data_IF_362927882417
#
_entry.id   IF_362927882417
#
_cell.length_a   1.000
_cell.length_b   1.000
_cell.length_c   1.000
_cell.angle_alpha   90.00
_cell.angle_beta   90.00
_cell.angle_gamma   90.00
#
_symmetry.space_group_name_H-M   'P 1'
#
loop_
_entity.id
_entity.type
_entity.pdbx_description
1 polymer ?
#
# COMPACT_ATOMS: atom_id res chain seq x y z
N UNK A 1 0.01 14.11 -25.12
CA UNK A 1 -0.82 14.60 -24.31
C UNK A 1 -1.32 13.39 -22.97
N UNK A 2 -2.00 12.89 -23.20
CA UNK A 2 -1.98 11.42 -22.74
C UNK A 2 -0.87 10.72 -21.59
N UNK A 3 0.44 10.76 -22.33
CA UNK A 3 1.49 10.76 -21.80
C UNK A 3 2.39 11.11 -20.25
N UNK A 4 2.05 12.44 -20.98
CA UNK A 4 2.41 14.11 -20.05
C UNK A 4 1.49 13.76 -18.90
N UNK A 5 -0.20 13.87 -18.92
CA UNK A 5 -0.71 13.62 -17.99
C UNK A 5 -0.95 12.50 -17.05
N UNK A 6 -0.12 11.24 -17.83
CA UNK A 6 -0.49 9.86 -16.76
C UNK A 6 0.91 10.33 -16.07
N UNK A 7 1.88 10.97 -16.79
CA UNK A 7 3.25 10.98 -16.31
C UNK A 7 3.16 11.53 -14.79
N UNK A 8 2.28 12.90 -15.15
CA UNK A 8 2.31 13.83 -13.42
C UNK A 8 1.63 13.18 -12.82
N UNK A 9 0.15 12.36 -12.91
CA UNK A 9 -0.25 11.54 -12.30
C UNK A 9 0.61 10.73 -11.05
N UNK A 10 1.47 10.03 -11.95
CA UNK A 10 2.37 9.21 -11.69
C UNK A 10 3.35 9.52 -10.72
N UNK A 11 3.44 10.86 -11.01
CA UNK A 11 4.64 11.40 -9.98
C UNK A 11 4.26 12.04 -8.90
N UNK A 12 2.67 12.50 -9.15
CA UNK A 12 1.98 12.82 -7.92
C UNK A 12 2.03 11.57 -6.84
N UNK A 13 1.99 10.61 -7.36
CA UNK A 13 1.40 9.46 -7.10
C UNK A 13 2.52 8.10 -6.38
N UNK A 14 3.58 9.29 -6.99
CA UNK A 14 5.04 8.28 -6.58
C UNK A 14 5.46 9.32 -5.14
N UNK A 15 5.37 10.44 -5.25
CA UNK A 15 5.49 11.53 -3.87
C UNK A 15 5.44 10.97 -2.71
N UNK A 16 4.47 10.17 -1.51
CA UNK A 16 4.43 9.37 -0.74
C UNK A 16 5.79 8.07 -0.81
N UNK A 17 6.69 7.38 -1.98
CA UNK A 17 7.12 6.44 -2.17
C UNK A 17 8.85 7.22 -1.70
N UNK A 18 8.39 8.54 -2.31
CA UNK A 18 9.95 8.84 -2.29
C UNK A 18 10.55 9.94 -1.12
N UNK A 19 9.86 10.13 -0.12
CA UNK A 19 9.26 10.26 1.67
C UNK A 19 10.50 8.97 1.96
N UNK A 20 11.02 9.75 3.31
CA UNK A 20 12.39 9.30 4.30
C UNK A 20 11.74 7.47 4.55
N UNK A 21 10.21 6.91 4.22
CA UNK A 21 9.82 5.93 4.90
C UNK A 21 10.35 4.57 3.51
N UNK A 22 10.75 3.32 4.37
CA UNK A 22 11.05 2.40 3.55
C UNK A 22 10.38 2.03 2.32
N UNK A 23 11.16 1.65 1.27
CA UNK A 23 10.44 1.56 0.03
C UNK A 23 10.37 0.13 -0.89
N UNK A 24 9.36 -0.56 -0.55
CA UNK A 24 9.62 -1.77 -1.24
C UNK A 24 8.47 -2.15 -2.32
N UNK A 25 8.99 -3.13 -3.20
CA UNK A 25 8.11 -3.50 -4.28
C UNK A 25 6.83 -3.24 -4.14
N UNK A 26 6.35 -4.20 -3.14
CA UNK A 26 5.02 -4.65 -2.69
C UNK A 26 3.77 -2.99 -1.93
N UNK A 27 4.88 -2.14 -1.67
CA UNK A 27 4.35 -0.76 -1.14
C UNK A 27 4.41 0.18 -2.44
N UNK A 28 5.30 -0.22 -3.44
CA UNK A 28 4.44 0.29 -5.32
C UNK A 28 3.69 0.04 -5.34
N UNK A 29 3.40 -1.26 -5.37
CA UNK A 29 2.47 -2.20 -6.08
C UNK A 29 0.90 -1.34 -5.62
N UNK A 30 1.00 -1.47 -4.19
CA UNK A 30 -0.54 -0.92 -3.45
C UNK A 30 -0.65 0.21 -3.57
N UNK A 31 0.93 1.07 -3.78
CA UNK A 31 0.05 2.53 -4.23
C UNK A 31 -0.80 2.53 -5.10
N UNK A 32 0.32 1.94 -6.47
CA UNK A 32 -0.40 2.57 -7.64
C UNK A 32 -1.71 1.56 -8.33
N UNK A 33 -1.91 0.56 -7.54
CA UNK A 33 -3.21 -0.49 -7.75
C UNK A 33 -4.27 0.55 -6.87
N UNK A 34 -3.93 0.83 -5.66
CA UNK A 34 -4.77 2.06 -5.01
C UNK A 34 -5.01 3.09 -5.98
N UNK A 35 -3.99 3.62 -6.35
CA UNK A 35 -4.19 4.97 -7.31
C UNK A 35 -4.25 4.92 -8.31
N UNK A 36 -5.00 3.97 -8.82
CA UNK A 36 -5.24 4.09 -10.69
C UNK A 36 -6.38 4.53 -10.64
N UNK A 37 -7.60 5.06 -10.26
CA UNK A 37 -8.69 5.60 -10.18
C UNK A 37 -8.29 6.92 -11.42
N UNK A 38 -7.25 8.29 -10.90
CA UNK A 38 -7.16 9.22 -12.16
C UNK A 38 -6.65 8.52 -13.07
N UNK A 39 -5.97 7.52 -13.40
CA UNK A 39 -5.96 6.90 -14.65
C UNK A 39 -6.37 6.72 -15.36
N UNK A 40 -7.77 5.78 -15.06
CA UNK A 40 -8.89 5.28 -15.51
C UNK A 40 -9.72 6.66 -16.11
N UNK A 41 -9.69 7.79 -15.17
CA UNK A 41 -10.50 9.09 -15.92
C UNK A 41 -9.61 9.35 -17.18
N UNK A 42 -8.40 9.48 -16.99
CA UNK A 42 -7.54 9.70 -18.46
C UNK A 42 -8.03 8.92 -19.53
N UNK A 43 -7.90 7.56 -19.29
CA UNK A 43 -8.37 6.83 -20.37
C UNK A 43 -9.81 6.99 -20.80
N UNK A 44 -10.25 6.93 -19.76
CA UNK A 44 -12.47 7.58 -20.58
C UNK A 44 -11.71 8.74 -21.37
N UNK A 45 -11.69 9.68 -20.50
CA UNK A 45 -11.69 11.49 -21.58
C UNK A 45 -10.97 11.40 -22.79
N UNK A 46 -9.93 10.12 -22.96
CA UNK A 46 -9.27 9.83 -24.63
C UNK A 46 -10.28 8.94 -25.01
N UNK A 47 -10.27 7.89 -24.81
CA UNK A 47 -11.33 6.81 -25.16
C UNK A 47 -12.85 7.39 -26.05
N UNK A 48 -13.62 8.77 -25.02
CA UNK A 48 -14.64 9.32 -25.56
C UNK A 48 -14.15 10.61 -27.06
N UNK A 49 -12.85 10.91 -26.70
CA UNK A 49 -12.45 11.92 -27.97
C UNK A 49 -12.36 11.22 -29.30
N UNK A 50 -11.48 9.56 -29.21
CA UNK A 50 -11.14 8.92 -30.12
C UNK A 50 -11.99 8.15 -30.72
N UNK A 51 -13.36 8.03 -30.14
CA UNK A 51 -14.51 7.00 -30.43
C UNK A 51 -15.52 7.76 -31.29
N UNK A 52 -15.15 9.44 -30.86
CA UNK A 52 -16.49 10.15 -31.50
C UNK A 52 -16.29 10.24 -32.87
N UNK A 53 -15.09 10.12 -33.70
CA UNK A 53 -15.36 10.00 -34.69
C UNK A 53 -15.52 8.71 -35.49
N UNK A 54 -16.08 7.50 -35.02
CA UNK A 54 -16.80 6.45 -35.33
C UNK A 54 -18.57 6.37 -35.29
N UNK A 55 -18.86 7.59 -34.77
CA UNK A 55 -19.96 7.31 -34.50
C UNK A 55 -20.78 7.46 -36.02
N UNK A 56 -22.20 7.08 -36.41
CA UNK A 56 -22.43 6.65 -37.60
C UNK A 56 -23.15 8.39 -37.96
N UNK A 57 -22.85 9.11 -37.51
CA UNK A 57 -23.68 10.69 -38.39
C UNK A 57 -22.56 11.22 -38.64
N UNK A 58 -21.02 10.70 -38.09
CA UNK A 58 -19.83 11.48 -38.43
C UNK A 58 -19.32 11.40 -39.89
N UNK A 59 -19.00 12.12 -40.66
CA UNK A 59 -18.91 12.49 -41.73
C UNK A 59 -16.55 12.32 -41.80
N UNK A 60 -16.23 12.76 -41.24
CA UNK A 60 -15.10 13.12 -40.80
C UNK A 60 -13.98 11.84 -41.18
N UNK A 61 -14.71 10.11 -40.37
CA UNK A 61 -14.02 8.97 -40.79
C UNK A 61 -15.42 8.19 -41.43
N UNK A 62 -15.05 9.42 -43.03
CA UNK A 62 -16.41 8.41 -44.03
C UNK A 62 -15.57 6.43 -44.35
N UNK A 63 -16.02 5.85 -45.48
CA UNK A 63 -15.54 4.93 -45.98
C UNK A 63 -14.46 5.16 -46.83
N UNK A 64 -13.08 5.66 -46.04
CA UNK A 64 -12.23 6.08 -46.80
C UNK A 64 -11.17 4.95 -47.57
N UNK A 65 -11.57 4.72 -48.51
CA UNK A 65 -11.33 2.90 -49.43
C UNK A 65 -9.60 2.56 -48.79
N UNK A 66 -9.21 3.26 -48.06
CA UNK A 66 -7.33 2.98 -47.97
C UNK A 66 -7.03 2.27 -46.62
N UNK A 67 -8.25 2.43 -45.61
CA UNK A 67 -7.71 2.03 -44.11
C UNK A 67 -9.08 1.21 -43.35
N UNK A 68 -9.41 0.13 -43.28
CA UNK A 68 -10.15 -0.32 -42.27
C UNK A 68 -10.79 0.91 -41.08
N UNK A 69 -11.78 0.80 -40.68
CA UNK A 69 -12.50 1.42 -39.70
C UNK A 69 -11.77 0.55 -38.16
N UNK A 70 -11.75 -0.94 -38.40
CA UNK A 70 -11.29 -1.49 -37.23
C UNK A 70 -9.89 -1.49 -37.33
N UNK A 71 -8.79 -1.65 -38.08
CA UNK A 71 -7.63 -1.30 -37.91
C UNK A 71 -6.93 0.30 -37.35
N UNK A 72 -7.91 1.13 -37.96
CA UNK A 72 -7.95 2.46 -36.71
C UNK A 72 -8.18 2.32 -35.62
N UNK A 73 -9.45 1.84 -35.01
CA UNK A 73 -9.71 1.39 -33.72
C UNK A 73 -8.61 0.57 -33.23
N UNK A 74 -7.99 -0.24 -33.53
CA UNK A 74 -6.77 -1.21 -32.62
C UNK A 74 -5.86 -0.20 -32.65
N UNK A 75 -5.18 0.48 -33.85
CA UNK A 75 -4.25 1.44 -33.62
C UNK A 75 -4.25 2.51 -32.67
N UNK A 76 -5.46 2.95 -32.01
CA UNK A 76 -5.72 4.22 -31.54
C UNK A 76 -5.88 3.86 -29.71
N UNK A 77 -6.53 2.22 -29.70
CA UNK A 77 -6.19 1.22 -28.74
C UNK A 77 -4.87 1.13 -28.15
N UNK A 78 -4.11 0.39 -29.30
CA UNK A 78 -2.86 0.36 -28.45
C UNK A 78 -2.65 1.86 -28.67
N UNK A 79 -2.20 2.67 -28.83
CA UNK A 79 -1.67 4.10 -28.40
C UNK A 79 -2.25 4.55 -27.26
N UNK A 80 -3.15 4.32 -26.98
CA UNK A 80 -3.76 4.74 -25.42
C UNK A 80 -2.98 4.10 -24.38
N UNK A 81 -3.52 2.74 -24.42
CA UNK A 81 -2.83 1.61 -24.09
C UNK A 81 -1.08 1.46 -23.56
N UNK A 82 -0.66 2.14 -24.53
CA UNK A 82 1.42 2.26 -24.26
C UNK A 82 1.21 4.18 -23.76
N UNK A 83 0.74 4.73 -24.70
CA UNK A 83 0.69 6.43 -23.72
C UNK A 83 0.09 5.92 -22.04
N UNK A 84 -0.52 4.83 -21.71
CA UNK A 84 -0.95 5.37 -20.22
C UNK A 84 0.33 4.42 -19.55
N UNK A 85 0.73 3.15 -20.31
CA UNK A 85 1.82 2.64 -19.49
C UNK A 85 2.93 3.14 -19.64
N UNK A 86 3.13 3.78 -20.61
CA UNK A 86 4.64 4.66 -20.49
C UNK A 86 4.63 5.48 -19.03
N UNK A 87 3.61 6.58 -19.23
CA UNK A 87 3.60 7.36 -18.31
C UNK A 87 3.69 6.70 -16.62
N UNK A 88 2.97 5.66 -16.83
CA UNK A 88 3.26 4.87 -15.35
C UNK A 88 4.54 4.73 -15.09
N UNK A 89 5.01 3.93 -16.25
CA UNK A 89 6.51 3.56 -15.83
C UNK A 89 7.47 4.18 -15.66
N UNK A 90 7.05 5.58 -16.05
CA UNK A 90 8.17 6.73 -16.29
C UNK A 90 7.80 7.21 -14.84
N UNK A 91 6.59 7.33 -14.17
CA UNK A 91 6.36 8.04 -12.69
C UNK A 91 6.77 6.85 -11.76
N UNK A 92 7.08 5.88 -12.19
CA UNK A 92 7.03 4.32 -11.30
C UNK A 92 8.89 3.88 -11.22
N UNK A 93 9.56 4.66 -12.15
CA UNK A 93 11.11 4.74 -11.93
C UNK A 93 12.53 4.91 -10.47
N UNK A 94 11.64 6.26 -10.27
CA UNK A 94 12.80 6.14 -9.17
C UNK A 94 12.22 5.84 -7.78
N UNK A 95 10.92 5.73 -7.56
CA UNK A 95 10.92 4.26 -6.69
C UNK A 95 10.98 3.05 -6.78
N UNK A 96 11.30 2.64 -7.88
CA UNK A 96 12.10 1.56 -8.22
C UNK A 96 13.05 0.85 -8.29
N UNK A 97 13.97 1.81 -8.58
CA UNK A 97 15.47 2.10 -8.10
C UNK A 97 15.55 2.41 -7.01
N UNK A 98 14.88 3.00 -5.88
CA UNK A 98 15.00 2.61 -4.51
C UNK A 98 14.87 1.51 -4.21
N UNK A 99 13.83 0.75 -4.49
CA UNK A 99 13.19 -0.62 -4.04
C UNK A 99 14.22 -1.70 -4.29
N UNK A 100 14.88 -1.06 -5.71
CA UNK A 100 15.92 -2.41 -6.30
C UNK A 100 17.00 -2.64 -5.53
N UNK A 101 17.40 -2.02 -4.53
CA UNK A 101 18.35 -2.29 -3.07
C UNK A 101 18.30 -3.46 -2.80
N UNK A 102 16.79 -3.88 -2.55
CA UNK A 102 15.94 -4.86 -1.77
C UNK A 102 15.76 -6.13 -2.72
N UNK A 103 15.79 -7.67 -2.12
CA UNK A 103 15.29 -8.71 -2.82
C UNK A 103 14.29 -8.65 -3.50
N UNK A 104 14.02 -9.04 -4.86
CA UNK A 104 12.56 -9.08 -5.89
C UNK A 104 12.14 -10.16 -5.43
N UNK A 105 11.00 -10.38 -5.50
CA UNK A 105 10.53 -11.74 -5.26
C UNK A 105 9.34 -11.96 -6.78
N UNK A 106 9.46 -12.74 -6.99
CA UNK A 106 8.20 -13.33 -8.64
C UNK A 106 7.28 -12.77 -8.20
N UNK A 107 6.50 -12.84 -7.22
CA UNK A 107 5.56 -12.56 -6.97
C UNK A 107 4.99 -10.99 -6.78
N UNK A 108 5.81 -10.08 -6.87
CA UNK A 108 5.79 -8.74 -6.73
C UNK A 108 6.12 -8.11 -8.25
N UNK A 109 6.69 -9.08 -8.96
CA UNK A 109 6.64 -9.10 -10.36
C UNK A 109 5.41 -9.47 -11.08
N UNK A 110 4.84 -10.18 -10.94
CA UNK A 110 3.38 -10.53 -10.88
C UNK A 110 2.45 -9.81 -10.62
N UNK A 111 2.41 -9.16 -9.77
CA UNK A 111 1.65 -8.01 -9.07
C UNK A 111 1.48 -6.36 -9.42
N UNK A 112 2.71 -6.60 -10.04
CA UNK A 112 2.66 -5.46 -10.87
C UNK A 112 2.67 -5.03 -12.28
N UNK A 113 2.74 -6.32 -12.90
CA UNK A 113 2.62 -6.36 -14.16
C UNK A 113 0.79 -6.55 -14.03
N UNK A 114 -0.18 -6.69 -13.24
CA UNK A 114 -1.14 -6.89 -12.72
C UNK A 114 -1.95 -4.98 -13.10
N UNK A 115 -0.76 -4.72 -12.48
CA UNK A 115 -1.10 -3.13 -12.61
C UNK A 115 -1.17 -2.47 -14.13
N UNK A 116 -0.47 -3.18 -14.99
CA UNK A 116 -0.40 -2.65 -15.91
C UNK A 116 -1.22 -3.49 -16.88
N UNK A 117 -1.62 -4.87 -16.89
CA UNK A 117 -2.57 -5.52 -17.54
C UNK A 117 -3.78 -4.85 -17.53
N UNK A 118 -3.81 -4.31 -16.14
CA UNK A 118 -5.23 -3.63 -15.58
C UNK A 118 -5.50 -2.10 -16.35
N UNK A 119 -4.68 -1.94 -16.48
CA UNK A 119 -4.71 -0.23 -17.17
C UNK A 119 -4.75 -1.06 -19.00
N UNK A 120 -4.20 -2.03 -19.82
CA UNK A 120 -4.89 -2.05 -20.86
C UNK A 120 -6.00 -2.87 -21.05
N UNK A 121 -6.48 -3.38 -19.69
CA UNK A 121 -7.87 -3.98 -19.42
C UNK A 121 -8.78 -2.57 -19.42
N UNK A 122 -8.44 -1.78 -18.97
CA UNK A 122 -9.63 -0.25 -18.74
C UNK A 122 -9.49 0.19 -19.71
N UNK A 123 -9.01 0.50 -20.70
CA UNK A 123 -8.56 1.06 -22.30
C UNK A 123 -9.57 0.22 -22.92
N UNK A 124 -9.25 -1.15 -23.39
CA UNK A 124 -10.22 -1.78 -24.08
C UNK A 124 -12.21 -1.63 -23.84
N UNK A 125 -11.89 -2.28 -22.25
CA UNK A 125 -13.14 -1.75 -21.62
C UNK A 125 -13.84 -0.19 -21.82
N UNK A 126 -13.16 0.58 -21.76
CA UNK A 126 -13.29 2.26 -21.93
C UNK A 126 -13.86 2.24 -23.38
N UNK A 127 -13.09 1.90 -24.33
CA UNK A 127 -13.26 2.18 -26.17
C UNK A 127 -14.44 1.32 -26.09
N UNK A 128 -14.37 -0.13 -26.01
CA UNK A 128 -15.83 -0.82 -26.14
C UNK A 128 -17.08 -0.34 -25.78
N UNK A 129 -17.47 0.31 -24.45
CA UNK A 129 -18.05 0.80 -23.94
C UNK A 129 -18.34 2.17 -24.59
N UNK A 130 -17.62 3.03 -24.74
CA UNK A 130 -18.09 4.11 -26.19
C UNK A 130 -18.25 3.57 -27.54
N UNK A 131 -17.85 2.75 -27.94
CA UNK A 131 -18.63 2.59 -28.84
C UNK A 131 -20.18 1.52 -28.71
N UNK A 132 -20.70 0.87 -27.85
CA UNK A 132 -21.45 0.90 -27.64
C UNK A 132 -22.81 1.82 -27.47
N UNK A 133 -22.50 2.74 -26.60
CA UNK A 133 -23.09 3.48 -26.23
C UNK A 133 -23.82 4.45 -27.53
N UNK A 134 -23.01 4.60 -27.85
CA UNK A 134 -22.96 5.97 -29.05
C UNK A 134 -23.05 7.55 -28.70
N UNK A 135 -22.54 8.28 -29.52
CA UNK A 135 -22.53 9.77 -29.07
C UNK A 135 -23.80 10.43 -29.37
N UNK A 136 -24.16 11.36 -28.11
CA UNK A 136 -23.52 11.46 -27.06
C UNK A 136 -23.07 10.77 -25.83
N UNK A 137 -23.91 9.94 -25.80
CA UNK A 137 -24.18 9.03 -24.31
C UNK A 137 -22.85 8.39 -24.49
N UNK A 138 -21.90 8.33 -25.44
CA UNK A 138 -20.22 7.95 -24.98
C UNK A 138 -19.99 9.02 -24.11
N UNK A 139 -20.38 9.55 -23.96
CA UNK A 139 -19.56 10.61 -22.66
C UNK A 139 -19.76 10.68 -21.24
N UNK A 140 -21.13 9.64 -21.23
CA UNK A 140 -21.51 9.42 -19.80
C UNK A 140 -21.33 7.93 -19.83
N UNK A 141 -21.25 6.87 -20.88
CA UNK A 141 -21.56 5.73 -20.80
C UNK A 141 -19.85 5.43 -20.54
N UNK A 142 -18.65 5.58 -21.02
CA UNK A 142 -17.42 5.52 -20.69
C UNK A 142 -16.97 5.79 -19.31
N UNK A 143 -17.08 6.89 -18.42
CA UNK A 143 -16.98 7.41 -16.95
C UNK A 143 -17.95 6.63 -16.34
N UNK A 144 -19.02 5.91 -16.71
CA UNK A 144 -20.16 5.16 -15.92
C UNK A 144 -19.67 3.88 -15.52
N UNK A 145 -19.27 3.08 -16.73
CA UNK A 145 -19.05 1.76 -16.96
C UNK A 145 -17.72 1.52 -16.55
N UNK A 146 -16.41 2.34 -17.08
CA UNK A 146 -15.01 2.50 -16.14
C UNK A 146 -14.66 3.05 -14.63
N UNK A 147 -16.22 4.05 -14.14
CA UNK A 147 -16.00 4.01 -12.60
C UNK A 147 -17.04 2.72 -11.80
N UNK A 148 -17.60 2.03 -12.97
CA UNK A 148 -18.55 0.92 -12.01
C UNK A 148 -17.07 -0.29 -11.66
N UNK A 149 -16.31 -0.15 -12.85
CA UNK A 149 -14.95 -1.32 -12.43
C UNK A 149 -14.69 -1.24 -11.27
N UNK A 150 -13.96 0.66 -11.11
CA UNK A 150 -13.44 0.68 -9.99
C UNK A 150 -14.45 0.50 -8.60
N UNK A 151 -15.61 1.13 -8.36
CA UNK A 151 -16.51 1.07 -7.39
C UNK A 151 -17.42 -0.06 -7.15
N UNK A 152 -17.90 -0.62 -8.21
CA UNK A 152 -18.43 -1.86 -7.77
C UNK A 152 -17.74 -2.88 -7.28
N UNK A 153 -16.60 -3.33 -7.20
CA UNK A 153 -15.99 -3.91 -6.07
C UNK A 153 -16.00 -3.90 -4.94
N UNK A 154 -15.45 -2.63 -4.83
CA UNK A 154 -15.79 -2.21 -3.60
C UNK A 154 -16.86 -2.41 -2.57
N UNK A 155 -18.23 -1.56 -3.49
CA UNK A 155 -19.22 -1.91 -2.72
C UNK A 155 -19.74 -3.17 -2.91
N UNK A 156 -19.82 -3.99 -3.43
CA UNK A 156 -20.11 -5.67 -3.41
C UNK A 156 -19.13 -5.70 -2.31
N UNK A 157 -18.01 -6.11 -1.25
CA UNK A 157 -17.08 -6.63 -0.88
C UNK A 157 -18.14 -5.76 0.49
N UNK A 158 -17.91 -4.74 0.60
CA UNK A 158 -18.22 -3.47 1.49
C UNK A 158 -19.70 -4.10 2.29
N UNK A 159 -20.95 -3.92 1.31
CA UNK A 159 -22.37 -3.82 1.32
C UNK A 159 -22.60 -5.01 1.27
N UNK A 160 -22.66 -6.10 -0.33
CA UNK A 160 -23.57 -7.00 -0.34
C UNK A 160 -22.61 -8.29 0.23
N UNK A 161 -21.55 -8.29 0.04
CA UNK A 161 -21.00 -9.48 0.27
C UNK A 161 -19.96 -9.42 1.77
N UNK A 162 -20.41 -8.46 2.50
CA UNK A 162 -20.36 -8.27 3.52
C UNK A 162 -19.93 -9.90 4.96
N UNK A 163 -19.88 -10.70 5.12
CA UNK A 163 -19.84 -11.29 6.33
C UNK A 163 -20.52 -12.66 5.48
N UNK A 164 -20.81 -12.61 4.17
CA UNK A 164 -20.81 -13.82 3.52
C UNK A 164 -19.87 -15.04 3.36
N UNK A 165 -18.75 -14.70 3.27
CA UNK A 165 -17.41 -15.47 2.82
C UNK A 165 -17.02 -15.39 1.44
N UNK A 166 -17.92 -14.87 0.83
CA UNK A 166 -17.89 -14.26 -0.52
C UNK A 166 -16.73 -13.40 -0.74
N UNK A 167 -15.90 -13.05 -1.71
CA UNK A 167 -15.22 -11.96 -2.10
C UNK A 167 -14.75 -11.56 -3.62
N UNK A 168 -15.19 -10.31 -3.98
CA UNK A 168 -14.56 -10.33 -5.69
C UNK A 168 -13.07 -9.80 -5.50
N UNK A 169 -13.27 -9.20 -4.50
CA UNK A 169 -11.39 -8.38 -4.26
C UNK A 169 -10.31 -9.21 -5.26
N UNK A 170 -9.94 -10.42 -5.49
CA UNK A 170 -9.63 -10.72 -6.34
C UNK A 170 -9.16 -10.33 -7.80
N UNK A 171 -10.65 -9.92 -8.55
CA UNK A 171 -11.04 -9.80 -9.29
C UNK A 171 -10.95 -8.42 -9.86
N UNK A 172 -11.07 -7.71 -8.94
CA UNK A 172 -11.13 -5.71 -8.76
C UNK A 172 -9.64 -5.44 -8.91
N UNK A 173 -9.88 -4.07 -9.46
CA UNK A 173 -8.73 -3.08 -10.07
C UNK A 173 -8.24 -2.81 -9.32
N UNK A 174 -9.21 -2.52 -7.39
CA UNK A 174 -8.41 -1.39 -6.61
C UNK A 174 -9.32 -2.74 -5.23
N UNK A 175 -8.31 -2.65 -4.13
CA UNK A 175 -8.91 -3.58 -3.02
C UNK A 175 -9.22 -2.65 -2.17
N UNK A 176 -9.21 -1.01 -2.07
CA UNK A 176 -9.98 -0.47 -1.21
C UNK A 176 -9.02 -0.91 0.38
N UNK A 177 -8.29 -1.24 0.29
CA UNK A 177 -7.19 -1.94 1.80
C UNK A 177 -5.24 -1.58 1.05
N UNK A 178 -4.46 -1.32 2.03
CA UNK A 178 -3.14 -1.08 2.04
C UNK A 178 -2.35 -2.39 1.88
N UNK A 179 -3.31 -3.62 2.03
CA UNK A 179 -2.51 -5.12 2.16
C UNK A 179 -2.17 -5.04 0.55
N UNK A 180 -0.85 -6.04 0.68
CA UNK A 180 -0.19 -6.65 1.49
C UNK A 180 1.29 -5.59 2.12
N UNK A 181 1.36 -5.58 3.33
CA UNK A 181 2.41 -4.93 4.13
C UNK A 181 3.49 -5.79 5.27
N UNK A 182 4.27 -5.47 5.50
CA UNK A 182 4.69 -6.01 7.19
C UNK A 182 5.23 -7.62 6.37
N UNK A 183 4.93 -8.32 7.20
CA UNK A 183 4.48 -10.04 7.04
C UNK A 183 3.83 -10.73 6.23
N UNK A 184 2.76 -10.11 5.77
CA UNK A 184 1.83 -10.34 4.29
C UNK A 184 2.65 -10.18 2.97
N UNK A 185 2.30 -11.76 1.99
CA UNK A 185 3.18 -11.06 0.68
C UNK A 185 1.73 -11.38 -0.06
N UNK A 186 1.65 -11.11 -1.50
CA UNK A 186 0.45 -11.44 -2.55
C UNK A 186 0.56 -12.84 -2.83
N UNK A 187 -0.59 -13.29 -2.45
CA UNK A 187 -1.11 -14.58 -3.47
C UNK A 187 -0.66 -14.48 -4.29
N UNK A 188 0.52 -15.65 -4.68
CA UNK A 188 0.92 -15.88 -6.11
C UNK A 188 0.01 -16.28 -7.25
N UNK A 189 -0.98 -17.42 -6.55
CA UNK A 189 -2.41 -17.84 -7.52
C UNK A 189 -3.37 -16.46 -7.77
N UNK A 190 -3.20 -15.81 -6.82
CA UNK A 190 -4.35 -14.22 -6.98
C UNK A 190 -3.61 -13.72 -8.24
N UNK A 191 -1.90 -13.66 -7.58
CA UNK A 191 -1.57 -12.41 -9.01
C UNK A 191 -1.55 -12.94 -10.37
N UNK A 192 -1.13 -14.13 -10.43
CA UNK A 192 -1.12 -15.15 -11.75
C UNK A 192 -2.73 -14.90 -12.43
N UNK A 193 -4.14 -14.75 -11.40
CA UNK A 193 -4.92 -15.02 -12.12
C UNK A 193 -5.59 -13.34 -12.64
N UNK A 194 -4.96 -12.65 -11.51
CA UNK A 194 -5.33 -10.96 -12.38
C UNK A 194 -4.60 -11.02 -13.21
N UNK A 195 -3.32 -11.17 -13.35
CA UNK A 195 -2.82 -10.95 -14.68
C UNK A 195 -3.89 -11.24 -16.24
N UNK A 196 -3.78 -12.78 -15.73
CA UNK A 196 -4.68 -13.54 -16.77
C UNK A 196 -6.22 -12.89 -17.06
N UNK A 197 -6.97 -12.88 -16.05
CA UNK A 197 -8.10 -12.14 -16.27
C UNK A 197 -7.84 -10.80 -16.79
N UNK A 198 -7.13 -10.26 -16.55
CA UNK A 198 -6.84 -8.59 -17.13
C UNK A 198 -6.45 -8.73 -18.27
N UNK A 199 -5.84 -9.30 -18.47
CA UNK A 199 -5.46 -9.49 -20.43
C UNK A 199 -6.52 -9.95 -21.10
N UNK A 200 -7.64 -11.68 -20.88
CA UNK A 200 -8.44 -12.10 -21.26
C UNK A 200 -9.30 -10.87 -21.65
N UNK A 201 -9.55 -10.40 -20.51
CA UNK A 201 -10.88 -9.12 -20.13
C UNK A 201 -10.42 -8.37 -21.58
N UNK A 202 -8.84 -7.50 -21.74
CA UNK A 202 -8.92 -6.77 -22.52
C UNK A 202 -8.67 -7.30 -24.01
N UNK A 203 -8.47 -8.64 -23.84
CA UNK A 203 -8.90 -8.85 -26.05
C UNK A 203 -10.25 -9.64 -25.93
N UNK A 204 -10.87 -9.74 -24.84
CA UNK A 204 -12.37 -9.87 -25.34
C UNK A 204 -13.15 -8.54 -25.54
N UNK A 205 -12.78 -7.59 -24.50
CA UNK A 205 -13.32 -5.86 -25.00
C UNK A 205 -12.84 -5.49 -26.31
N UNK A 206 -11.35 -6.04 -26.78
CA UNK A 206 -10.62 -5.53 -27.78
C UNK A 206 -11.46 -6.24 -29.73
N UNK A 207 -11.93 -7.73 -28.71
CA UNK A 207 -12.86 -8.61 -30.21
C UNK A 207 -13.85 -7.48 -30.17
N UNK A 208 -15.13 -7.17 -28.96
CA UNK A 208 -15.82 -6.64 -29.10
C UNK A 208 -15.76 -5.10 -29.76
N UNK A 209 -14.88 -4.54 -29.20
CA UNK A 209 -14.66 -3.11 -30.08
C UNK A 209 -14.36 -2.92 -31.36
N UNK A 210 -13.19 -4.12 -31.92
CA UNK A 210 -13.17 -4.60 -33.41
C UNK A 210 -14.78 -5.11 -34.04
N UNK A 211 -15.34 -5.94 -33.57
CA UNK A 211 -16.75 -6.73 -34.04
C UNK A 211 -17.56 -5.38 -34.14
N UNK A 212 -17.78 -4.28 -33.32
CA UNK A 212 -18.83 -3.59 -33.52
C UNK A 212 -18.15 -2.23 -34.44
N UNK A 213 -16.49 -2.50 -34.63
CA UNK A 213 -16.55 -1.21 -35.47
C UNK A 213 -16.50 -1.79 -37.46
N UNK A 214 -16.69 -3.48 -37.25
CA UNK A 214 -16.63 -3.80 -38.73
C UNK A 214 -17.83 -3.95 -39.30
N UNK A 215 -18.16 -3.27 -40.10
CA UNK A 215 -19.66 -2.54 -41.16
C UNK A 215 -19.88 -3.98 -41.86
N UNK A 216 -19.08 -4.84 -42.29
CA UNK A 216 -19.11 -6.09 -42.88
C UNK A 216 -19.46 -7.25 -42.19
N UNK A 217 -19.88 -7.15 -41.13
CA UNK A 217 -20.59 -8.69 -40.03
C UNK A 217 -22.25 -8.28 -40.12
N UNK A 218 -22.90 -9.28 -40.30
CA UNK A 218 -23.99 -9.51 -40.07
C UNK A 218 -24.70 -9.06 -38.67
N UNK A 219 -25.53 -8.32 -38.21
CA UNK A 219 -25.95 -7.40 -36.76
C UNK A 219 -26.47 -8.70 -35.63
N UNK A 220 -26.58 -9.72 -36.02
CA UNK A 220 -26.42 -11.13 -35.03
C UNK A 220 -24.99 -11.81 -34.85
N UNK A 221 -24.20 -11.82 -35.85
CA UNK A 221 -22.76 -12.23 -35.44
C UNK A 221 -22.39 -10.99 -34.54
N UNK A 222 -22.44 -10.14 -34.93
CA UNK A 222 -21.88 -8.84 -33.64
C UNK A 222 -22.45 -8.68 -32.83
N UNK A 223 -23.34 -9.19 -32.49
CA UNK A 223 -24.19 -9.64 -31.36
C UNK A 223 -23.43 -10.60 -30.32
N UNK A 224 -23.95 -11.67 -30.96
CA UNK A 224 -23.08 -12.89 -30.43
C UNK A 224 -21.86 -13.27 -29.95
N UNK A 225 -21.20 -12.25 -31.08
CA UNK A 225 -19.70 -12.13 -31.13
C UNK A 225 -19.47 -11.53 -29.90
N UNK A 226 -20.36 -10.17 -29.69
CA UNK A 226 -20.11 -9.82 -28.43
C UNK A 226 -20.48 -10.20 -27.20
N UNK A 227 -21.31 -10.94 -27.15
CA UNK A 227 -22.01 -11.13 -25.96
C UNK A 227 -21.64 -12.93 -25.28
N UNK A 228 -20.45 -13.51 -26.46
CA UNK A 228 -19.59 -14.65 -26.07
C UNK A 228 -18.21 -14.15 -24.88
N UNK A 229 -17.98 -12.96 -25.73
CA UNK A 229 -16.50 -12.27 -25.17
C UNK A 229 -17.20 -11.44 -23.99
N UNK A 230 -18.13 -11.17 -23.60
CA UNK A 230 -18.70 -10.85 -22.84
C UNK A 230 -18.76 -11.61 -21.40
N UNK A 231 -19.69 -12.53 -21.78
CA UNK A 231 -19.67 -13.80 -21.11
C UNK A 231 -18.38 -14.67 -20.33
N UNK A 232 -17.37 -14.89 -20.88
CA UNK A 232 -15.96 -15.27 -20.51
C UNK A 232 -15.39 -15.07 -19.38
N UNK A 233 -15.13 -13.37 -19.21
CA UNK A 233 -14.80 -12.41 -18.35
C UNK A 233 -16.05 -12.83 -16.89
N UNK A 234 -17.17 -12.34 -17.10
CA UNK A 234 -17.82 -12.22 -16.26
C UNK A 234 -18.22 -13.85 -15.34
N UNK A 235 -18.19 -14.66 -15.94
CA UNK A 235 -17.72 -16.41 -15.60
C UNK A 235 -16.85 -16.62 -14.75
N UNK A 236 -15.39 -16.00 -15.45
CA UNK A 236 -14.62 -16.37 -14.20
C UNK A 236 -14.37 -15.39 -13.01
N UNK A 237 -14.95 -13.87 -13.38
CA UNK A 237 -15.51 -12.91 -11.65
C UNK A 237 -16.18 -14.06 -11.08
N UNK A 238 -17.05 -14.43 -11.21
CA UNK A 238 -18.05 -15.47 -10.47
C UNK A 238 -17.80 -16.24 -10.26
N UNK A 239 -16.82 -17.26 -10.71
CA UNK A 239 -16.14 -18.09 -10.07
C UNK A 239 -15.17 -17.75 -9.35
N UNK A 240 -14.41 -16.72 -9.27
CA UNK A 240 -13.39 -16.51 -8.15
C UNK A 240 -14.26 -15.82 -7.56
N UNK A 241 -15.55 -15.50 -6.85
CA UNK A 241 -15.70 -14.73 -6.56
C UNK A 241 -16.37 -15.95 -4.96
N UNK A 242 -16.79 -16.88 -5.63
CA UNK A 242 -17.48 -18.33 -5.33
C UNK A 242 -16.19 -18.83 -4.38
N UNK A 243 -15.49 -18.75 -5.37
CA UNK A 243 -13.99 -19.48 -5.02
C UNK A 243 -12.95 -18.73 -3.53
N UNK A 244 -13.63 -17.65 -3.33
CA UNK A 244 -12.96 -16.21 -2.67
C UNK A 244 -11.18 -17.15 -2.04
N UNK A 245 -10.48 -16.67 -2.54
CA UNK A 245 -9.09 -17.21 -2.35
C UNK A 245 -8.57 -15.81 -1.66
N UNK A 246 -7.79 -16.29 -0.76
CA UNK A 246 -6.89 -15.25 0.04
C UNK A 246 -5.91 -14.87 -0.56
N UNK A 247 -6.53 -13.29 -1.00
CA UNK A 247 -5.72 -12.22 -1.98
C UNK A 247 -4.32 -11.96 -1.44
N UNK A 248 -4.22 -11.99 -0.03
CA UNK A 248 -2.67 -12.23 0.47
C UNK A 248 -2.06 -13.37 1.17
N UNK A 249 -1.20 -13.99 1.37
CA UNK A 249 -0.58 -14.71 2.32
C UNK A 249 0.03 -13.98 3.29
N UNK A 250 0.24 -14.88 4.64
CA UNK A 250 2.01 -15.35 5.78
C UNK A 250 3.20 -15.21 4.45
N UNK A 251 3.92 -14.07 5.01
CA UNK A 251 5.33 -14.11 4.41
C UNK A 251 6.20 -15.08 4.39
N UNK A 252 6.80 -15.47 3.50
CA UNK A 252 7.61 -16.64 4.03
C UNK A 252 9.31 -15.91 3.83
N UNK A 253 9.22 -14.41 3.61
CA UNK A 253 10.22 -13.48 3.64
C UNK A 253 10.98 -14.10 5.38
N UNK A 254 12.29 -13.92 5.23
CA UNK A 254 13.05 -13.96 6.36
C UNK A 254 13.60 -12.78 7.05
N UNK A 255 13.14 -12.45 8.12
CA UNK A 255 13.40 -11.13 8.88
C UNK A 255 14.86 -11.23 8.52
N UNK A 256 15.57 -9.73 8.67
CA UNK A 256 16.78 -9.54 8.85
C UNK A 256 17.08 -8.45 10.48
N UNK A 257 17.90 -9.39 10.98
CA UNK A 257 18.40 -8.29 12.19
C UNK A 257 19.47 -7.94 12.45
N UNK A 258 19.71 -6.63 13.30
CA UNK A 258 21.10 -6.33 13.39
C UNK A 258 21.23 -6.00 15.17
N UNK A 259 22.02 -6.55 15.62
CA UNK A 259 22.45 -6.64 17.02
C UNK A 259 23.48 -5.51 17.32
N UNK A 260 23.72 -4.76 17.90
CA UNK A 260 23.92 -3.55 18.49
C UNK A 260 24.22 -2.95 20.05
N UNK A 261 25.21 -3.15 20.83
CA UNK A 261 25.14 -3.07 22.10
C UNK A 261 24.16 -3.32 22.96
N UNK A 262 23.42 -4.48 22.89
CA UNK A 262 22.23 -5.35 23.42
C UNK A 262 20.97 -5.04 23.41
N UNK A 263 21.01 -4.36 21.73
CA UNK A 263 19.82 -3.95 20.87
C UNK A 263 19.66 -4.87 19.57
N UNK A 264 18.56 -5.39 19.85
CA UNK A 264 18.44 -6.46 18.53
C UNK A 264 17.08 -5.60 18.01
N UNK A 265 17.52 -5.03 17.12
CA UNK A 265 16.41 -5.02 15.77
C UNK A 265 16.10 -5.64 14.62
N UNK A 266 15.12 -6.67 14.62
CA UNK A 266 14.73 -7.48 13.27
C UNK A 266 13.51 -6.67 12.82
N UNK A 267 13.71 -6.43 11.26
CA UNK A 267 12.70 -6.34 10.38
C UNK A 267 12.35 -7.06 8.99
N UNK A 268 11.41 -7.03 8.55
CA UNK A 268 11.34 -7.02 7.38
C UNK A 268 12.26 -6.86 6.01
N UNK A 269 12.75 -7.16 5.12
CA UNK A 269 13.98 -6.92 4.10
C UNK A 269 13.78 -5.42 3.62
N UNK A 270 12.46 -5.40 3.29
CA UNK A 270 12.11 -3.77 3.04
C UNK A 270 12.08 -2.61 3.65
N UNK A 271 12.12 -3.56 5.10
CA UNK A 271 11.90 -2.12 6.33
C UNK A 271 13.33 -1.84 6.88
N UNK A 272 14.58 -2.49 5.95
CA UNK A 272 15.88 -2.70 6.83
C UNK A 272 16.59 -1.05 6.65
N UNK A 273 16.20 -0.07 6.24
CA UNK A 273 16.60 1.26 6.43
C UNK A 273 15.91 1.84 8.07
N UNK A 274 15.05 0.95 8.31
CA UNK A 274 14.53 1.29 10.37
C UNK A 274 15.16 0.80 11.06
N UNK A 275 16.72 0.47 11.05
CA UNK A 275 17.11 -0.65 11.73
C UNK A 275 17.99 0.42 12.67
N UNK A 276 18.90 0.91 11.96
CA UNK A 276 19.76 2.27 12.17
C UNK A 276 18.76 3.01 12.88
N UNK A 277 17.76 3.95 12.37
CA UNK A 277 17.11 4.68 13.40
C UNK A 277 16.58 4.53 14.16
N UNK A 278 16.11 3.47 14.62
CA UNK A 278 15.69 2.47 15.83
C UNK A 278 16.72 2.56 16.94
N UNK A 279 17.62 1.71 16.78
CA UNK A 279 19.28 1.25 17.17
C UNK A 279 19.56 2.60 17.74
N UNK A 280 19.45 4.18 17.25
CA UNK A 280 19.90 4.98 17.26
C UNK A 280 19.03 5.93 18.87
N UNK A 281 17.51 5.78 18.04
CA UNK A 281 16.79 6.19 19.50
C UNK A 281 16.88 5.01 20.74
N UNK A 282 17.00 3.80 20.68
CA UNK A 282 17.32 2.85 21.62
C UNK A 282 18.00 3.70 22.26
N UNK A 283 19.21 3.69 22.19
CA UNK A 283 20.66 3.53 22.57
C UNK A 283 20.72 5.50 22.85
N UNK A 284 19.91 6.27 22.56
CA UNK A 284 19.86 7.60 23.53
C UNK A 284 19.17 7.70 24.63
N UNK A 285 18.18 6.33 24.68
CA UNK A 285 17.09 6.55 26.03
C UNK A 285 18.54 5.71 26.86
N UNK A 286 18.51 4.58 26.55
CA UNK A 286 19.63 3.34 27.24
C UNK A 286 20.87 4.22 27.93
N UNK A 287 21.00 5.30 26.82
CA UNK A 287 22.11 6.13 27.68
C UNK A 287 22.27 7.08 28.70
N UNK A 288 21.07 6.77 29.56
CA UNK A 288 20.78 7.32 30.30
C UNK A 288 20.33 6.52 31.79
N UNK A 289 20.07 5.28 31.22
CA UNK A 289 20.24 3.77 32.47
C UNK A 289 21.85 4.13 32.67
N UNK A 290 22.12 3.72 33.85
CA UNK A 290 23.64 3.22 34.39
C UNK A 290 23.84 1.51 33.52
N UNK A 291 24.75 1.54 32.92
CA UNK A 291 25.58 0.38 32.17
C UNK A 291 25.28 -1.29 32.67
N UNK A 292 25.08 -1.62 34.17
CA UNK A 292 25.34 -2.58 34.74
C UNK A 292 23.68 -3.00 35.11
N UNK A 293 22.91 -2.08 34.43
CA UNK A 293 21.24 -2.04 34.60
C UNK A 293 20.52 -2.08 33.35
N UNK A 294 21.30 -1.65 31.94
CA UNK A 294 20.74 -1.94 30.53
C UNK A 294 20.54 -3.26 30.30
N UNK A 295 19.39 -3.39 30.50
CA UNK A 295 18.41 -4.85 29.69
C UNK A 295 18.52 -5.17 28.56
N UNK A 296 18.74 -6.39 27.79
CA UNK A 296 19.25 -6.55 26.42
C UNK A 296 17.84 -6.44 25.58
N UNK A 297 17.34 -5.27 24.47
CA UNK A 297 16.07 -5.50 24.05
C UNK A 297 15.77 -5.90 22.59
N UNK A 298 14.94 -6.36 22.29
CA UNK A 298 14.52 -7.59 21.16
C UNK A 298 13.46 -6.60 20.60
N UNK A 299 13.46 -5.80 19.25
CA UNK A 299 12.25 -4.93 18.47
C UNK A 299 12.73 -5.85 17.10
N UNK A 300 10.99 -5.68 17.12
CA UNK A 300 10.97 -6.64 16.05
C UNK A 300 9.15 -5.58 15.21
N UNK A 301 9.52 -5.78 13.87
CA UNK A 301 8.11 -5.44 13.21
C UNK A 301 6.53 -6.32 13.96
N UNK A 302 5.76 -6.14 13.82
CA UNK A 302 3.89 -6.76 13.90
C UNK A 302 4.18 -7.93 13.09
N UNK A 303 3.76 -8.86 13.80
CA UNK A 303 3.20 -9.69 12.71
C UNK A 303 4.89 -10.96 12.47
N UNK A 304 5.62 -10.79 13.36
CA UNK A 304 7.10 -11.48 12.85
C UNK A 304 7.10 -12.79 13.15
N UNK A 305 6.89 -13.46 12.33
CA UNK A 305 7.04 -15.44 12.53
C UNK A 305 8.34 -15.78 13.66
N UNK A 306 9.30 -14.69 13.93
CA UNK A 306 10.56 -15.31 15.06
C UNK A 306 10.93 -14.37 16.03
N UNK A 307 9.67 -13.97 17.08
CA UNK A 307 10.08 -12.54 17.68
C UNK A 307 9.13 -12.77 18.48
N UNK A 308 10.18 -13.38 19.75
CA UNK A 308 9.54 -13.04 21.11
C UNK A 308 10.10 -11.71 21.48
N UNK A 309 9.37 -10.40 21.28
CA UNK A 309 9.57 -8.83 21.16
C UNK A 309 9.37 -8.11 22.82
N UNK A 310 10.52 -7.79 23.08
CA UNK A 310 10.10 -6.55 24.12
C UNK A 310 9.69 -5.54 23.51
N UNK A 311 9.30 -4.94 22.41
CA UNK A 311 8.62 -3.96 21.82
C UNK A 311 8.67 -3.98 20.40
N UNK A 312 7.23 -3.44 20.35
CA UNK A 312 7.16 -3.76 18.51
C UNK A 312 7.59 -2.00 18.03
N UNK A 313 7.93 -2.22 17.17
CA UNK A 313 8.48 -1.20 15.59
C UNK A 313 7.05 -0.64 15.49
N UNK A 314 6.92 0.74 15.98
CA UNK A 314 5.93 1.68 15.37
C UNK A 314 5.18 1.39 14.13
N UNK A 315 4.03 1.53 13.73
CA UNK A 315 3.77 1.84 12.19
C UNK A 315 4.65 3.24 11.67
N UNK A 316 5.13 3.29 10.17
CA UNK A 316 6.14 4.26 9.73
C UNK A 316 5.01 5.33 9.51
N UNK A 317 5.43 6.82 10.51
CA UNK A 317 4.33 8.20 10.24
C UNK A 317 4.51 8.66 8.99
N UNK A 318 3.81 8.94 8.14
CA UNK A 318 3.40 9.56 6.51
C UNK A 318 4.69 10.33 6.16
N UNK A 319 4.81 11.51 7.29
CA UNK A 319 5.42 12.89 7.57
C UNK A 319 6.69 12.91 8.09
N UNK A 320 7.25 12.53 8.95
CA UNK A 320 7.84 13.18 9.95
C UNK A 320 9.16 11.61 10.24
N UNK A 321 10.19 11.55 10.58
CA UNK A 321 11.38 10.08 11.16
C UNK A 321 11.76 10.93 11.98
N UNK A 322 11.70 11.99 13.06
CA UNK A 322 11.44 12.39 14.04
C UNK A 322 10.41 11.93 14.92
N UNK A 323 9.48 11.49 14.58
CA UNK A 323 8.27 11.07 15.15
C UNK A 323 8.18 9.58 15.19
N UNK A 324 8.99 8.81 14.15
CA UNK A 324 9.24 7.43 14.50
C UNK A 324 10.27 6.90 15.64
N UNK A 325 11.36 7.87 15.52
CA UNK A 325 12.46 8.28 16.59
C UNK A 325 11.70 7.82 18.26
N UNK A 326 10.81 8.92 17.86
CA UNK A 326 10.42 9.55 19.21
C UNK A 326 9.45 8.26 19.82
N UNK A 327 8.61 7.56 18.93
CA UNK A 327 7.84 6.51 19.52
C UNK A 327 8.68 5.25 19.79
N UNK A 328 9.43 4.97 19.43
CA UNK A 328 10.63 4.19 19.47
C UNK A 328 11.38 4.07 20.64
N UNK A 329 11.69 5.71 20.91
CA UNK A 329 11.69 5.99 22.38
C UNK A 329 11.11 6.10 23.12
N UNK A 330 10.20 6.46 23.13
CA UNK A 330 8.72 6.35 24.46
C UNK A 330 8.27 4.78 24.48
N UNK A 331 8.74 3.85 23.88
CA UNK A 331 8.23 2.31 23.80
C UNK A 331 9.80 1.77 24.20
N UNK A 332 10.73 2.10 24.24
CA UNK A 332 12.04 1.85 24.85
C UNK A 332 11.83 2.02 26.80
N UNK A 333 11.80 3.85 26.31
CA UNK A 333 11.35 4.50 28.03
C UNK A 333 10.38 3.43 28.97
N UNK A 334 9.44 3.32 28.25
CA UNK A 334 8.25 2.43 29.06
C UNK A 334 9.12 1.17 29.51
N UNK A 335 9.40 0.36 28.74
CA UNK A 335 10.18 -1.14 28.97
C UNK A 335 10.87 -0.78 30.22
N UNK A 336 11.98 0.12 30.23
CA UNK A 336 12.83 0.73 30.90
C UNK A 336 12.37 1.00 32.29
N UNK A 337 11.15 1.76 32.00
CA UNK A 337 10.52 2.19 33.68
C UNK A 337 9.87 1.26 34.06
N UNK A 338 9.91 0.16 33.74
CA UNK A 338 9.10 -1.14 33.97
C UNK A 338 7.43 -1.10 33.85
N UNK A 339 6.65 0.28 33.13
CA UNK A 339 5.04 0.25 33.56
C UNK A 339 4.16 -0.62 32.87
N UNK A 340 5.14 -1.66 31.59
CA UNK A 340 4.36 -2.65 31.13
C UNK A 340 3.72 -3.66 32.10
N UNK A 341 4.32 -3.83 33.24
CA UNK A 341 4.06 -4.74 34.53
C UNK A 341 3.51 -4.25 35.55
N UNK A 342 2.90 -2.62 35.15
CA UNK A 342 2.56 -2.06 36.12
C UNK A 342 0.71 -2.50 36.31
N UNK A 343 0.41 -3.16 37.67
CA UNK A 343 -1.22 -3.26 37.06
C UNK A 343 -1.82 -1.73 36.55
N UNK A 344 -2.89 -1.53 35.92
CA UNK A 344 -3.28 -0.95 35.18
C UNK A 344 -4.24 0.24 35.76
N UNK A 345 -4.52 0.27 37.33
CA UNK A 345 -5.57 0.74 38.12
C UNK A 345 -4.61 1.53 38.84
N UNK A 346 -3.17 1.09 39.36
CA UNK A 346 -2.16 1.79 40.45
C UNK A 346 -1.82 2.97 40.38
N UNK A 347 -0.84 3.79 41.98
CA UNK A 347 -0.75 5.11 42.05
C UNK A 347 0.94 4.27 41.17
N UNK A 348 1.32 3.87 41.69
CA UNK A 348 2.81 2.87 41.29
C UNK A 348 2.82 2.62 39.36
N UNK A 349 1.32 2.58 38.64
CA UNK A 349 1.83 2.92 36.65
C UNK A 349 1.92 3.94 37.20
N UNK A 350 1.67 5.71 37.05
CA UNK A 350 1.46 7.24 37.37
C UNK A 350 3.08 7.42 37.49
N UNK A 351 3.70 6.47 38.60
CA UNK A 351 4.52 6.91 39.23
C UNK A 351 5.42 6.14 37.32
N UNK A 352 5.68 5.35 37.07
CA UNK A 352 6.25 4.32 36.28
C UNK A 352 5.90 5.15 35.23
N UNK A 353 5.06 5.78 34.59
CA UNK A 353 4.87 6.49 33.23
C UNK A 353 5.45 7.91 33.19
N UNK A 354 5.27 8.57 34.84
CA UNK A 354 5.91 9.61 35.02
C UNK A 354 7.61 9.59 34.95
N UNK A 355 8.51 8.21 34.91
CA UNK A 355 9.45 7.97 34.86
C UNK A 355 9.90 7.71 33.19
N UNK A 356 9.16 7.21 32.78
CA UNK A 356 9.28 6.87 31.38
C UNK A 356 9.25 8.72 30.51
N UNK A 357 7.97 9.39 30.97
CA UNK A 357 8.34 10.92 31.05
C UNK A 357 10.31 11.85 30.73
N UNK A 358 10.41 11.38 32.01
CA UNK A 358 11.65 11.46 32.46
C UNK A 358 12.61 10.99 31.66
N UNK A 359 12.87 9.89 31.51
CA UNK A 359 13.93 9.36 30.74
C UNK A 359 13.61 9.85 29.31
N UNK A 360 12.36 10.10 28.73
CA UNK A 360 12.69 10.75 27.37
C UNK A 360 12.80 11.86 27.35
N UNK A 361 12.38 12.85 28.69
CA UNK A 361 12.75 14.66 28.33
C UNK A 361 14.36 14.47 28.53
N UNK A 362 15.09 13.99 29.34
CA UNK A 362 16.33 13.13 29.50
C UNK A 362 17.48 12.92 27.93
N UNK A 363 16.47 12.05 27.10
CA UNK A 363 17.11 11.60 25.98
C UNK A 363 16.91 12.57 24.70
N UNK A 364 16.70 13.99 25.30
CA UNK A 364 16.30 14.47 23.96
C UNK A 364 14.87 14.54 23.05
N UNK A 365 14.12 13.38 23.67
CA UNK A 365 12.75 13.09 23.10
C UNK A 365 11.81 14.06 24.01
N UNK A 366 10.61 14.51 23.77
CA UNK A 366 9.59 15.85 23.85
C UNK A 366 8.89 14.93 24.69
N UNK A 367 8.05 14.90 25.77
CA UNK A 367 6.96 13.87 26.56
C UNK A 367 5.88 14.53 25.77
N UNK A 368 4.95 13.81 25.52
CA UNK A 368 3.44 14.99 25.13
C UNK A 368 2.63 15.52 26.14
N UNK A 369 2.90 15.37 27.61
CA UNK A 369 2.23 16.13 28.72
C UNK A 369 3.51 16.65 29.49
N UNK A 370 4.74 16.51 29.26
CA UNK A 370 5.83 16.92 29.83
C UNK A 370 5.76 15.85 31.14
N UNK A 371 6.82 16.76 31.54
CA UNK A 371 7.04 15.88 33.06
C UNK A 371 7.61 16.82 34.56
N UNK A 372 6.58 16.34 35.25
CA UNK A 372 7.10 17.65 36.61
C UNK A 372 7.90 17.11 37.59
N UNK A 373 9.04 16.00 37.05
CA UNK A 373 9.74 15.19 38.32
C UNK A 373 11.19 16.53 37.99
N UNK A 374 11.47 16.52 39.56
CA UNK A 374 13.03 17.35 39.20
C UNK A 374 13.81 16.11 38.73
N UNK A 375 13.68 14.79 38.26
CA UNK A 375 14.48 13.75 37.93
C UNK A 375 14.99 13.99 36.10
N UNK A 376 13.87 14.84 35.96
CA UNK A 376 14.60 15.52 34.67
C UNK A 376 15.71 16.20 34.31
N UNK A 377 15.83 17.39 35.21
CA UNK A 377 16.77 18.08 35.02
C UNK A 377 18.09 17.82 35.67
N UNK A 378 18.19 17.02 36.54
CA UNK A 378 19.37 16.53 37.50
C UNK A 378 20.69 16.26 36.78
N UNK A 379 22.01 16.66 37.27
CA UNK A 379 23.17 16.30 36.61
C UNK A 379 23.35 14.33 36.14
N UNK A 380 23.89 14.18 35.09
CA UNK A 380 23.80 12.85 34.52
C UNK A 380 24.48 11.81 35.53
N UNK A 381 24.79 12.14 36.56
CA UNK A 381 25.42 11.40 38.15
C UNK A 381 24.98 10.94 38.62
N UNK A 382 24.13 12.26 39.19
CA UNK A 382 23.22 11.92 40.05
C UNK A 382 21.98 11.49 39.51
N UNK A 383 21.58 11.00 38.57
CA UNK A 383 20.43 10.52 38.00
C UNK A 383 20.47 9.47 37.95
N UNK A 384 22.01 8.52 37.57
CA UNK A 384 22.94 7.22 37.72
C UNK A 384 22.73 6.84 38.94
N UNK A 385 23.09 7.32 40.10
CA UNK A 385 23.06 6.90 41.54
C UNK A 385 21.44 6.76 42.32
N UNK A 386 20.76 7.55 42.05
CA UNK A 386 19.30 7.64 42.05
C UNK A 386 18.54 5.90 41.65
N UNK A 387 19.18 6.25 39.83
CA UNK A 387 18.54 4.65 39.60
C UNK A 387 19.06 3.37 39.93
N UNK A 388 20.54 3.58 40.45
CA UNK A 388 20.85 2.52 41.32
C UNK A 388 20.76 1.83 42.66
N UNK A 389 19.75 3.11 43.46
CA UNK A 389 19.39 2.93 44.83
C UNK A 389 17.44 2.38 44.36
N UNK A 390 16.84 2.85 43.37
CA UNK A 390 15.27 2.75 42.79
C UNK A 390 14.85 1.27 42.30
N UNK A 391 16.68 0.46 41.57
CA UNK A 391 16.53 -0.71 40.41
C UNK A 391 15.80 -1.78 40.67
N UNK A 392 15.80 -1.89 42.53
CA UNK A 392 14.43 -3.06 42.44
C UNK A 392 13.19 -2.76 42.48
N UNK A 393 13.07 -1.46 42.83
CA UNK A 393 11.48 -0.59 42.88
C UNK A 393 10.89 -0.91 41.02
N UNK A 394 11.74 0.01 40.44
CA UNK A 394 11.55 -0.03 38.58
C UNK A 394 10.75 -1.51 38.39
N UNK A 395 11.80 -2.35 38.79
CA UNK A 395 11.43 -3.75 38.08
C UNK A 395 10.47 -4.63 38.91
N UNK A 396 9.70 -4.38 40.26
CA UNK A 396 8.62 -4.56 40.57
C UNK A 396 7.33 -3.86 40.27
N UNK A 397 7.68 -2.84 39.76
CA UNK A 397 6.36 -1.85 39.72
C UNK A 397 6.25 -1.43 41.24
N UNK A 398 7.40 -0.69 41.95
CA UNK A 398 6.64 -0.41 43.56
C UNK A 398 7.26 1.39 43.34
N UNK A 399 8.10 1.78 42.54
CA UNK A 399 8.23 3.30 42.63
C UNK A 399 6.46 4.36 43.17
N UNK A 400 6.89 5.29 43.91
CA UNK A 400 5.94 5.86 44.12
C UNK A 400 6.41 7.37 43.85
N UNK A 401 5.47 8.42 43.93
CA UNK A 401 5.59 9.40 43.37
C UNK A 401 6.84 10.22 44.37
N UNK A 402 6.74 10.15 45.37
CA UNK A 402 7.65 10.28 46.70
C UNK A 402 8.92 10.27 46.56
N UNK A 403 9.20 9.18 45.60
CA UNK A 403 10.68 8.49 44.87
C UNK A 403 10.79 9.36 44.31
N UNK A 404 9.94 9.99 43.11
CA UNK A 404 10.58 10.46 42.01
C UNK A 404 10.52 11.88 42.30
N UNK A 405 10.26 12.52 43.58
CA UNK A 405 10.52 13.77 44.22
C UNK A 405 9.27 14.92 43.68
N UNK A 406 8.06 14.25 43.61
CA UNK A 406 6.70 14.82 43.62
C UNK A 406 6.26 14.98 45.28
N UNK A 407 5.48 16.07 45.44
CA UNK A 407 4.84 16.10 46.54
C UNK A 407 3.37 16.08 46.57
#
# INVERSE_FOLDING_TARGET
MAVAIAAVISLLAARPLLDWRPTDIRRIVVTYREGLAPFVLVIMAMTVIQTAPHAPNNVIIGRAPARPRKTIAWRQIAETSAAVSIGLAVGMAAPLIRASIHKIYGTDILALLGVFCGLFMATCVSYAACLLFRFPYSALGGPLLSGALLGIPIFLNDVVLNNTGYSTLASSLTWGMTSPEGAWDFSASVAIYRVALFCLTGACMLNVALAVTDSGLPLVRRLTTSAVNVAVPVILITAMTLLSPNIVVPSQRTVTCTDQDKIRVCTFPGAKSLQTPAIEAARQVLAQVPKDHRRSLAMTQDNSPDAVADIWLPPVPSSDPQAFRAQVAADVARVMAGSPACPLSSSHLASALELDAVLRQRSGFSPENGTNSPLADIPKRSFEAWWKSHDTKIMHCQLTAADLGQK
#
